data_IF_537598194301
#
_entry.id   IF_537598194301
#
_cell.length_a   1.000
_cell.length_b   1.000
_cell.length_c   1.000
_cell.angle_alpha   90.00
_cell.angle_beta   90.00
_cell.angle_gamma   90.00
#
_symmetry.space_group_name_H-M   'P 1'
#
loop_
_entity.id
_entity.type
_entity.pdbx_description
1 polymer ?
#
# COMPACT_ATOMS: atom_id res chain seq x y z
N UNK A 1 35.16 -12.36 -1.93
CA UNK A 1 33.84 -12.50 -1.48
C UNK A 1 33.48 -10.84 -2.44
N UNK A 2 32.74 -11.81 -3.68
CA UNK A 2 32.26 -10.65 -4.40
C UNK A 2 30.92 -10.69 -3.92
N UNK A 3 29.95 -9.61 -3.25
CA UNK A 3 29.04 -9.26 -3.23
C UNK A 3 28.35 -8.43 -4.09
N UNK A 4 27.42 -9.96 -5.25
CA UNK A 4 26.69 -8.64 -6.38
C UNK A 4 25.03 -8.10 -5.90
N UNK A 5 25.22 -7.24 -5.66
CA UNK A 5 24.15 -6.54 -5.62
C UNK A 5 22.69 -6.39 -6.23
N UNK A 6 22.30 -6.95 -6.37
CA UNK A 6 20.96 -6.88 -7.11
C UNK A 6 20.32 -5.49 -6.17
N UNK A 7 20.33 -4.49 -6.70
CA UNK A 7 19.62 -3.11 -6.59
C UNK A 7 18.16 -3.56 -7.50
N UNK A 8 17.28 -3.23 -6.86
CA UNK A 8 15.49 -3.42 -7.04
C UNK A 8 14.61 -1.93 -6.73
N UNK A 9 14.09 -1.66 -7.95
CA UNK A 9 13.91 -0.53 -7.89
C UNK A 9 11.78 -0.04 -7.27
N UNK A 10 11.81 0.69 -6.80
CA UNK A 10 9.84 1.06 -6.17
C UNK A 10 9.41 2.03 -7.01
N UNK A 11 8.01 1.19 -7.15
CA UNK A 11 6.91 2.14 -8.29
C UNK A 11 6.34 2.21 -6.47
N UNK A 12 5.38 3.72 -6.98
CA UNK A 12 4.16 4.02 -6.09
C UNK A 12 3.20 3.66 -5.59
N UNK A 13 2.63 3.60 -4.93
CA UNK A 13 1.50 3.23 -3.91
C UNK A 13 0.44 4.80 -3.46
N UNK A 14 -0.89 5.12 -4.44
CA UNK A 14 -1.40 6.05 -3.13
C UNK A 14 -2.49 5.63 -2.34
N UNK A 15 -2.74 6.62 -1.76
CA UNK A 15 -3.19 7.20 -0.50
C UNK A 15 -4.73 7.51 -0.59
N UNK A 16 -5.81 6.78 0.28
CA UNK A 16 -7.32 7.06 -0.07
C UNK A 16 -7.63 7.33 2.25
N UNK A 17 -8.10 8.59 2.26
CA UNK A 17 -8.74 8.82 3.22
C UNK A 17 -10.44 9.17 3.66
N UNK A 18 -11.03 9.34 4.51
CA UNK A 18 -11.92 9.93 4.71
C UNK A 18 -12.30 10.87 5.84
N UNK A 19 -12.84 11.96 5.32
CA UNK A 19 -14.25 12.89 6.17
C UNK A 19 -15.21 12.54 7.21
N UNK A 20 -15.42 13.15 8.02
CA UNK A 20 -16.40 14.51 8.00
C UNK A 20 -17.18 14.41 9.72
N UNK A 21 -16.91 15.50 10.37
CA UNK A 21 -18.00 16.59 10.89
C UNK A 21 -19.30 16.29 11.27
N UNK A 22 -19.66 17.51 12.13
CA UNK A 22 -20.92 17.91 12.84
C UNK A 22 -21.25 17.66 14.22
N UNK A 23 -21.88 17.92 14.74
CA UNK A 23 -22.26 19.55 15.48
C UNK A 23 -23.65 19.01 16.06
N UNK A 24 -23.32 20.20 17.44
CA UNK A 24 -24.34 20.90 18.34
C UNK A 24 -25.23 19.98 18.79
N UNK A 25 -26.11 20.46 20.40
CA UNK A 25 -26.56 21.17 20.49
C UNK A 25 -26.20 21.72 22.09
N UNK A 26 -26.84 23.17 22.07
CA UNK A 26 -27.13 24.15 23.81
C UNK A 26 -28.69 23.88 23.77
N UNK A 27 -28.66 23.92 25.37
CA UNK A 27 -30.28 24.80 25.85
C UNK A 27 -29.72 25.52 27.64
N UNK A 28 -30.56 26.46 27.96
CA UNK A 28 -30.32 27.63 28.73
C UNK A 28 -30.62 27.32 30.44
N UNK A 29 -30.21 28.48 30.77
CA UNK A 29 -30.33 29.23 32.43
C UNK A 29 -31.24 28.77 33.37
N UNK A 30 -31.22 29.55 34.48
CA UNK A 30 -31.12 30.68 35.17
C UNK A 30 -30.46 30.23 36.37
N UNK A 31 -31.09 31.15 37.76
CA UNK A 31 -30.30 32.95 37.70
C UNK A 31 -29.43 32.90 39.53
N UNK A 32 -28.33 33.58 39.51
CA UNK A 32 -28.22 34.27 40.65
C UNK A 32 -28.03 34.09 42.02
N UNK A 33 -26.74 33.96 42.60
CA UNK A 33 -26.49 34.30 43.87
C UNK A 33 -25.27 35.24 44.11
N UNK A 34 -24.98 36.94 44.20
CA UNK A 34 -24.48 37.62 44.77
C UNK A 34 -23.97 37.75 45.77
N UNK A 35 -22.53 37.41 46.00
CA UNK A 35 -21.30 37.67 46.97
C UNK A 35 -20.09 37.87 46.54
N UNK A 36 -20.15 39.46 46.64
CA UNK A 36 -18.63 40.24 46.23
C UNK A 36 -17.89 40.45 47.07
N UNK A 37 -16.62 40.57 47.68
CA UNK A 37 -15.39 40.42 48.00
C UNK A 37 -14.69 41.90 47.87
N UNK A 38 -13.94 42.68 48.88
CA UNK A 38 -13.84 44.07 48.60
C UNK A 38 -12.63 44.44 47.10
N UNK A 39 -12.71 45.25 47.19
CA UNK A 39 -11.52 45.17 45.95
C UNK A 39 -10.20 45.79 45.97
N UNK A 40 -9.17 44.74 45.80
CA UNK A 40 -8.07 44.81 45.67
C UNK A 40 -7.26 46.10 44.66
N UNK A 41 -6.32 46.39 44.62
CA UNK A 41 -5.94 47.80 43.96
C UNK A 41 -5.78 47.62 42.55
N UNK A 42 -5.53 48.46 41.14
CA UNK A 42 -5.47 47.49 40.00
C UNK A 42 -3.71 47.52 40.01
N UNK A 43 -3.82 46.07 39.42
CA UNK A 43 -2.37 45.81 39.16
C UNK A 43 -2.08 46.70 37.42
N UNK A 44 -0.50 46.66 37.17
CA UNK A 44 -0.50 47.52 35.95
C UNK A 44 -0.48 46.73 34.44
N UNK A 45 -1.09 46.96 33.62
CA UNK A 45 -1.64 46.19 32.18
C UNK A 45 -0.75 45.27 31.85
N UNK A 46 -1.30 43.83 32.29
CA UNK A 46 -0.49 42.58 31.55
C UNK A 46 -0.59 42.93 30.29
N UNK A 47 0.76 42.52 29.89
CA UNK A 47 0.93 42.27 28.04
C UNK A 47 -0.10 41.37 27.68
N UNK A 48 -0.69 41.43 26.61
CA UNK A 48 -1.41 40.28 26.04
C UNK A 48 -1.02 39.06 25.88
N UNK A 49 -2.23 37.96 26.75
CA UNK A 49 -1.75 36.27 26.52
C UNK A 49 -0.29 36.03 25.49
N UNK A 50 0.74 36.10 25.59
CA UNK A 50 1.23 35.61 24.56
C UNK A 50 1.20 34.07 24.50
N UNK A 51 -0.04 33.82 24.02
CA UNK A 51 0.29 32.28 23.54
C UNK A 51 1.71 31.69 23.79
N UNK A 52 2.27 30.85 24.26
CA UNK A 52 3.24 30.51 24.83
C UNK A 52 3.41 29.20 23.36
N UNK A 53 3.39 29.62 22.43
CA UNK A 53 3.63 28.73 21.42
C UNK A 53 4.82 27.48 21.69
N UNK A 54 4.43 26.54 22.18
CA UNK A 54 4.89 25.25 22.97
C UNK A 54 6.22 25.43 21.64
N UNK A 55 7.38 24.58 21.95
CA UNK A 55 8.58 24.69 20.67
C UNK A 55 8.53 23.08 20.25
N UNK A 56 8.04 23.28 18.53
CA UNK A 56 7.98 22.14 18.19
C UNK A 56 8.92 20.58 18.82
N UNK A 57 8.17 19.68 18.06
CA UNK A 57 9.60 18.59 18.60
C UNK A 57 11.21 18.82 18.47
N UNK A 58 11.32 19.03 17.22
CA UNK A 58 12.54 19.09 16.54
C UNK A 58 13.00 20.29 17.42
N UNK A 59 12.80 21.16 17.50
CA UNK A 59 13.20 22.80 18.04
C UNK A 59 13.18 22.58 20.02
N UNK A 60 12.99 21.64 20.83
CA UNK A 60 12.72 21.10 21.95
C UNK A 60 14.11 19.96 22.09
N UNK A 61 14.00 18.97 20.96
CA UNK A 61 15.41 18.00 20.97
C UNK A 61 16.71 18.69 20.42
N UNK A 62 16.71 19.67 20.00
CA UNK A 62 17.81 20.54 19.42
C UNK A 62 18.29 21.39 20.63
N UNK A 63 17.35 21.54 21.60
CA UNK A 63 17.57 22.17 22.60
C UNK A 63 17.52 23.97 21.85
N UNK A 64 17.23 24.65 21.33
CA UNK A 64 17.36 25.62 20.31
C UNK A 64 15.67 26.38 20.61
N UNK A 65 16.12 28.06 19.85
CA UNK A 65 14.50 28.50 20.01
C UNK A 65 14.07 27.76 18.47
N UNK A 66 12.32 27.89 18.95
CA UNK A 66 11.86 27.67 18.04
C UNK A 66 11.14 29.26 17.85
N UNK A 67 11.24 29.88 16.21
CA UNK A 67 10.70 31.15 15.99
C UNK A 67 9.39 30.89 15.18
N UNK A 68 8.44 31.45 14.65
CA UNK A 68 7.47 31.71 14.44
C UNK A 68 7.16 31.07 13.12
N UNK A 69 8.05 31.20 12.37
CA UNK A 69 8.19 30.94 10.74
C UNK A 69 9.35 29.53 10.96
N UNK A 70 9.34 28.47 11.95
CA UNK A 70 10.28 27.30 12.03
C UNK A 70 9.27 26.52 10.70
N UNK A 71 10.74 26.40 9.95
CA UNK A 71 10.31 24.78 8.72
C UNK A 71 10.64 23.61 8.98
N UNK A 72 10.63 23.70 10.25
CA UNK A 72 10.02 21.91 11.44
C UNK A 72 9.36 22.02 12.10
N UNK A 73 8.64 23.07 12.29
CA UNK A 73 7.38 23.07 12.90
C UNK A 73 6.09 22.41 12.69
N UNK A 74 5.71 22.53 11.63
CA UNK A 74 3.95 22.00 10.63
C UNK A 74 4.38 20.50 10.60
N UNK A 75 5.66 19.54 10.63
CA UNK A 75 6.02 18.61 10.30
C UNK A 75 6.25 17.73 11.65
N UNK A 76 7.27 18.23 12.65
CA UNK A 76 7.63 17.84 13.98
C UNK A 76 6.69 18.34 14.94
N UNK A 77 5.30 18.30 15.09
CA UNK A 77 4.21 18.80 16.47
C UNK A 77 4.74 17.98 17.58
N UNK A 78 5.33 18.82 18.89
CA UNK A 78 5.07 18.63 20.43
C UNK A 78 4.74 17.01 20.63
N UNK A 79 3.42 16.83 19.57
CA UNK A 79 2.74 15.75 20.37
C UNK A 79 3.74 14.42 20.27
N UNK A 80 4.26 14.55 19.11
CA UNK A 80 5.07 13.66 18.12
C UNK A 80 6.93 13.63 18.24
N UNK A 81 7.31 13.42 19.70
CA UNK A 81 8.79 13.80 19.70
C UNK A 81 9.61 12.40 19.08
N UNK A 82 9.36 11.56 18.73
CA UNK A 82 9.85 9.98 18.34
C UNK A 82 9.67 10.45 17.22
N UNK A 83 8.96 11.03 16.16
CA UNK A 83 9.33 11.39 14.90
C UNK A 83 10.73 12.55 14.17
N UNK A 84 10.76 13.09 15.35
CA UNK A 84 11.92 13.75 14.77
C UNK A 84 13.26 12.85 15.43
N UNK A 85 12.90 12.33 16.89
CA UNK A 85 13.93 11.37 17.17
C UNK A 85 14.93 10.69 16.07
N UNK A 86 14.06 9.57 15.85
CA UNK A 86 14.35 8.57 14.71
C UNK A 86 15.01 9.55 13.33
N UNK A 87 14.71 10.39 13.02
CA UNK A 87 14.68 10.88 11.70
C UNK A 87 15.80 11.85 12.04
N UNK A 88 16.32 12.34 12.89
CA UNK A 88 17.49 12.77 13.53
C UNK A 88 18.44 12.28 13.87
N UNK A 89 18.94 11.05 14.31
CA UNK A 89 19.85 10.06 14.60
C UNK A 89 19.72 9.76 12.86
N UNK A 90 19.20 9.55 11.93
CA UNK A 90 19.58 8.47 10.76
C UNK A 90 20.39 9.87 10.30
N UNK A 91 19.41 11.26 9.61
CA UNK A 91 19.85 11.57 8.48
C UNK A 91 20.63 12.92 9.15
N UNK A 92 20.32 13.14 10.36
CA UNK A 92 21.10 14.65 11.24
C UNK A 92 19.86 15.55 10.47
N UNK A 93 19.55 16.59 12.00
CA UNK A 93 19.25 17.64 11.69
C UNK A 93 19.11 18.97 9.91
N UNK A 94 20.34 18.78 9.92
CA UNK A 94 20.64 19.86 9.21
C UNK A 94 20.57 19.61 7.59
N UNK A 95 20.32 18.27 7.28
CA UNK A 95 20.13 17.43 6.15
C UNK A 95 18.91 17.05 6.00
N UNK A 96 17.84 17.01 7.40
CA UNK A 96 16.05 17.20 7.44
C UNK A 96 15.76 18.81 7.15
N UNK A 97 16.40 19.77 7.43
CA UNK A 97 15.92 20.62 6.94
C UNK A 97 16.40 21.13 5.45
N UNK A 98 17.75 20.58 5.07
CA UNK A 98 18.12 21.18 3.67
C UNK A 98 16.95 20.59 2.64
N UNK A 99 16.91 18.97 2.92
CA UNK A 99 15.50 18.43 1.71
C UNK A 99 14.40 18.77 1.82
N UNK A 100 14.06 19.49 3.01
CA UNK A 100 12.67 19.92 3.29
C UNK A 100 12.74 21.12 2.64
N UNK A 101 13.47 22.29 2.51
CA UNK A 101 13.69 23.32 1.71
C UNK A 101 13.83 22.97 0.19
N UNK A 102 14.46 22.29 -0.01
CA UNK A 102 15.34 21.72 -1.45
C UNK A 102 13.35 21.22 -2.34
N UNK A 103 12.33 20.91 -1.53
CA UNK A 103 10.74 20.42 -1.62
C UNK A 103 10.24 21.40 -1.65
N UNK A 104 8.71 21.18 -2.49
CA UNK A 104 7.52 22.50 -2.52
C UNK A 104 6.65 21.90 -1.15
N UNK A 105 6.34 22.69 -0.64
CA UNK A 105 5.60 22.54 0.58
C UNK A 105 4.08 21.36 0.58
N UNK A 106 3.65 21.29 -0.72
CA UNK A 106 3.04 19.65 -0.51
C UNK A 106 3.34 18.66 -0.62
N UNK A 107 4.62 18.49 -0.76
CA UNK A 107 5.37 17.39 -0.89
C UNK A 107 5.47 17.24 0.56
N UNK A 108 6.58 18.35 1.67
CA UNK A 108 7.11 18.07 2.71
C UNK A 108 6.22 17.47 3.70
N UNK A 109 5.17 16.51 3.62
CA UNK A 109 5.02 16.22 4.52
C UNK A 109 5.22 14.54 4.47
N UNK A 110 4.80 14.13 3.28
CA UNK A 110 5.01 12.87 2.55
C UNK A 110 6.65 12.55 2.87
N UNK A 111 7.59 13.78 2.73
CA UNK A 111 9.00 13.54 2.21
C UNK A 111 9.17 13.38 4.10
N UNK A 112 9.06 13.91 4.92
CA UNK A 112 8.78 13.55 6.39
C UNK A 112 8.70 12.66 6.78
N UNK A 113 7.11 11.93 6.21
CA UNK A 113 7.47 10.60 6.63
C UNK A 113 7.75 9.47 6.36
N UNK A 114 8.49 9.35 4.82
CA UNK A 114 9.24 8.83 4.15
C UNK A 114 11.01 8.57 5.08
N UNK A 115 11.55 9.95 5.34
CA UNK A 115 12.19 10.14 6.02
C UNK A 115 12.56 9.54 7.62
N UNK A 116 11.27 9.64 8.10
CA UNK A 116 11.04 8.58 9.85
C UNK A 116 10.57 6.76 9.01
N UNK A 117 10.14 6.81 8.05
CA UNK A 117 9.70 5.17 7.77
C UNK A 117 11.53 4.63 7.16
N UNK A 118 12.57 5.24 6.68
CA UNK A 118 13.53 4.69 6.50
C UNK A 118 14.60 4.81 7.26
N UNK A 119 14.46 5.82 8.02
CA UNK A 119 15.44 6.03 9.23
C UNK A 119 15.23 5.26 10.54
N UNK A 120 13.83 4.42 10.53
CA UNK A 120 12.79 3.73 11.33
C UNK A 120 13.82 2.42 10.87
N UNK A 121 13.64 2.24 9.98
CA UNK A 121 14.35 0.99 9.04
C UNK A 121 15.49 0.88 9.46
N UNK A 122 16.40 1.86 9.01
CA UNK A 122 18.05 1.91 9.44
C UNK A 122 17.65 1.96 10.61
N UNK A 123 17.31 1.66 12.13
CA UNK A 123 17.66 1.74 13.22
C UNK A 123 17.38 0.49 13.71
N UNK A 124 16.35 -0.12 13.06
CA UNK A 124 16.05 -1.91 13.47
C UNK A 124 17.22 -2.98 12.30
N UNK A 125 17.57 -2.27 11.20
CA UNK A 125 19.12 -3.19 10.28
C UNK A 125 19.76 -2.02 9.78
N UNK A 126 20.84 -1.74 10.51
CA UNK A 126 22.03 -0.93 10.30
C UNK A 126 22.18 -1.26 9.37
N UNK A 127 22.59 -2.57 8.83
CA UNK A 127 23.12 -2.94 7.23
C UNK A 127 22.42 -2.69 6.25
N UNK A 128 20.78 -3.16 6.09
CA UNK A 128 20.10 -3.08 4.66
C UNK A 128 19.04 -2.09 4.92
N UNK A 129 18.31 -1.39 6.42
CA UNK A 129 17.44 -1.03 6.14
C UNK A 129 16.17 -0.98 5.93
N UNK A 130 15.69 0.15 4.94
CA UNK A 130 14.68 -0.18 3.82
C UNK A 130 15.08 -1.34 2.65
N UNK A 131 16.46 -1.50 2.28
CA UNK A 131 16.50 -2.27 1.44
C UNK A 131 16.32 -3.63 1.75
N UNK A 132 16.37 -4.11 2.82
CA UNK A 132 16.17 -5.30 3.20
C UNK A 132 14.75 -5.75 2.77
N UNK A 133 13.62 -5.06 3.46
CA UNK A 133 13.00 -5.01 2.99
C UNK A 133 12.00 -5.25 1.56
N UNK A 134 12.68 -4.13 0.76
CA UNK A 134 12.42 -3.93 -0.78
C UNK A 134 13.00 -5.48 -1.10
N UNK A 135 14.31 -6.25 -0.68
CA UNK A 135 14.64 -7.54 -1.28
C UNK A 135 14.15 -8.36 -0.72
N UNK A 136 13.41 -8.71 0.23
CA UNK A 136 12.21 -9.50 0.75
C UNK A 136 11.21 -9.82 -0.11
N UNK A 137 10.33 -8.93 -0.14
CA UNK A 137 9.07 -8.06 -1.29
C UNK A 137 9.44 -8.93 -2.21
N UNK A 138 10.56 -8.15 -3.26
CA UNK A 138 10.99 -8.67 -4.56
C UNK A 138 11.56 -10.14 -4.55
N UNK A 139 12.14 -11.28 -3.49
CA UNK A 139 11.58 -12.67 -3.16
C UNK A 139 10.52 -13.09 -3.88
N UNK A 140 10.20 -12.52 -2.64
CA UNK A 140 8.22 -12.90 -2.69
C UNK A 140 7.90 -12.74 -4.04
N UNK A 141 7.81 -11.85 -4.84
CA UNK A 141 7.23 -11.96 -5.84
C UNK A 141 7.52 -12.82 -7.16
N UNK A 142 9.01 -12.95 -7.04
CA UNK A 142 9.51 -13.85 -7.37
C UNK A 142 9.27 -15.51 -7.60
N UNK A 143 9.00 -15.63 -6.51
CA UNK A 143 8.33 -17.18 -5.65
C UNK A 143 7.08 -16.92 -6.25
N UNK A 144 6.23 -16.60 -6.28
CA UNK A 144 5.11 -15.85 -6.29
C UNK A 144 4.48 -15.95 -7.99
N UNK A 145 5.30 -15.63 -8.65
CA UNK A 145 5.46 -15.53 -10.34
C UNK A 145 5.93 -16.38 -10.70
N UNK A 146 6.63 -17.31 -10.00
CA UNK A 146 6.98 -19.12 -10.41
C UNK A 146 6.06 -20.13 -10.31
N UNK A 147 5.21 -19.78 -8.86
CA UNK A 147 4.41 -20.83 -8.61
C UNK A 147 2.92 -20.33 -10.11
N UNK A 148 3.17 -19.26 -10.03
CA UNK A 148 1.86 -18.96 -11.07
C UNK A 148 2.47 -19.69 -12.47
N UNK A 149 3.22 -19.85 -12.91
CA UNK A 149 4.25 -19.77 -14.28
C UNK A 149 4.05 -21.47 -13.92
N UNK A 150 4.44 -22.35 -13.38
CA UNK A 150 4.22 -23.81 -13.15
C UNK A 150 2.62 -24.23 -13.26
N UNK A 151 1.68 -23.18 -12.34
CA UNK A 151 0.41 -23.80 -12.19
C UNK A 151 -0.08 -23.62 -13.25
N UNK A 152 0.61 -22.16 -14.60
CA UNK A 152 -0.17 -22.30 -15.84
C UNK A 152 0.43 -23.42 -16.75
N UNK A 153 1.53 -23.73 -16.52
CA UNK A 153 1.95 -24.87 -17.47
C UNK A 153 1.65 -26.71 -17.31
N UNK A 154 1.19 -26.31 -16.17
CA UNK A 154 -0.12 -27.95 -15.41
C UNK A 154 -0.97 -27.25 -16.19
N UNK A 155 -1.92 -26.62 -15.92
CA UNK A 155 -2.94 -26.72 -16.89
C UNK A 155 -2.90 -26.81 -18.50
N UNK A 156 -1.98 -26.11 -18.99
CA UNK A 156 -1.93 -25.90 -20.27
C UNK A 156 -1.37 -28.05 -20.70
N UNK A 157 -0.89 -28.25 -19.97
CA UNK A 157 -0.27 -29.91 -19.92
C UNK A 157 -1.32 -30.69 -20.09
N UNK A 158 -2.07 -30.80 -19.02
CA UNK A 158 -3.31 -31.41 -18.74
C UNK A 158 -4.32 -31.31 -20.12
N UNK A 159 -4.92 -29.67 -20.49
CA UNK A 159 -5.44 -29.63 -21.65
C UNK A 159 -4.78 -30.21 -22.88
N UNK A 160 -4.05 -30.36 -22.93
CA UNK A 160 -2.80 -30.85 -24.04
C UNK A 160 -3.26 -32.73 -24.43
N UNK A 161 -2.91 -33.52 -23.06
CA UNK A 161 -3.20 -34.49 -22.57
C UNK A 161 -4.60 -35.10 -23.15
N UNK A 162 -5.22 -34.63 -22.59
CA UNK A 162 -7.37 -34.36 -22.80
C UNK A 162 -7.41 -34.55 -24.36
N UNK A 163 -6.92 -33.59 -24.70
CA UNK A 163 -6.79 -33.09 -26.54
C UNK A 163 -5.86 -34.70 -26.59
N UNK A 164 -5.26 -35.13 -26.69
CA UNK A 164 -4.46 -35.96 -27.31
C UNK A 164 -5.27 -37.23 -27.24
N UNK A 165 -5.77 -37.75 -25.87
CA UNK A 165 -6.49 -38.93 -25.78
C UNK A 165 -7.84 -38.71 -26.18
N UNK A 166 -7.98 -37.48 -26.46
CA UNK A 166 -9.81 -37.62 -27.07
C UNK A 166 -9.34 -37.56 -28.92
N UNK A 167 -8.19 -37.14 -29.51
CA UNK A 167 -7.64 -37.68 -30.71
C UNK A 167 -7.44 -39.18 -30.82
N UNK A 168 -6.67 -39.96 -30.02
CA UNK A 168 -6.88 -41.33 -30.12
C UNK A 168 -7.96 -41.92 -30.07
N UNK A 169 -8.74 -41.38 -29.07
CA UNK A 169 -10.49 -42.16 -29.02
C UNK A 169 -11.39 -42.12 -30.62
N UNK A 170 -11.19 -40.79 -31.39
CA UNK A 170 -11.84 -40.49 -32.52
C UNK A 170 -10.91 -40.98 -33.71
N UNK A 171 -9.80 -41.71 -33.56
CA UNK A 171 -9.14 -42.37 -34.29
C UNK A 171 -9.50 -44.07 -34.70
N UNK A 172 -9.80 -44.64 -33.51
CA UNK A 172 -10.21 -46.42 -33.14
C UNK A 172 -11.58 -45.89 -33.04
N UNK A 173 -12.55 -45.04 -32.98
CA UNK A 173 -14.04 -45.43 -33.86
C UNK A 173 -14.18 -45.17 -35.23
N UNK A 174 -13.41 -44.32 -35.62
CA UNK A 174 -13.05 -44.36 -37.10
C UNK A 174 -12.72 -45.41 -37.95
N UNK A 175 -11.54 -45.94 -37.30
CA UNK A 175 -11.16 -47.56 -37.95
C UNK A 175 -12.21 -48.72 -37.17
N UNK A 176 -13.14 -48.70 -36.28
CA UNK A 176 -14.36 -49.65 -36.25
C UNK A 176 -15.19 -49.69 -37.16
N UNK A 177 -15.90 -48.46 -37.61
CA UNK A 177 -16.42 -48.20 -38.81
C UNK A 177 -16.11 -48.42 -39.91
N UNK A 178 -14.76 -48.24 -40.54
CA UNK A 178 -14.65 -49.78 -41.53
C UNK A 178 -14.52 -50.64 -42.14
N UNK A 179 -13.81 -51.45 -40.71
CA UNK A 179 -14.17 -52.91 -40.56
C UNK A 179 -15.31 -53.69 -40.34
N UNK A 180 -16.06 -52.59 -39.55
CA UNK A 180 -18.28 -52.94 -39.56
C UNK A 180 -18.71 -52.71 -41.32
N UNK A 181 -18.38 -52.24 -41.24
CA UNK A 181 -19.18 -51.28 -42.86
C UNK A 181 -18.49 -52.58 -44.57
N UNK A 182 -17.75 -53.76 -44.12
CA UNK A 182 -17.15 -54.57 -45.01
C UNK A 182 -18.44 -55.86 -44.92
N UNK A 183 -18.78 -56.09 -44.39
CA UNK A 183 -19.76 -57.05 -44.16
C UNK A 183 -21.50 -57.11 -44.02
N UNK A 184 -22.10 -56.54 -44.54
CA UNK A 184 -23.51 -56.90 -44.82
C UNK A 184 -23.74 -56.64 -46.39
N UNK A 185 -24.75 -57.33 -47.01
CA UNK A 185 -25.73 -56.65 -48.23
C UNK A 185 -26.67 -55.49 -47.80
N UNK A 186 -26.92 -54.53 -48.89
CA UNK A 186 -28.26 -54.13 -48.69
C UNK A 186 -29.49 -54.04 -47.67
N UNK A 187 -29.59 -53.10 -47.37
CA UNK A 187 -30.88 -52.43 -46.50
C UNK A 187 -30.86 -51.03 -46.01
N UNK A 188 -32.34 -50.62 -46.67
CA UNK A 188 -32.51 -48.89 -46.46
C UNK A 188 -32.57 -48.71 -45.21
N UNK A 189 -32.65 -47.15 -44.81
CA UNK A 189 -33.22 -46.08 -44.02
C UNK A 189 -32.51 -46.05 -42.03
N UNK A 190 -32.21 -44.95 -41.83
CA UNK A 190 -32.67 -44.46 -41.00
C UNK A 190 -31.87 -42.99 -41.12
N UNK A 191 -32.25 -41.90 -41.41
CA UNK A 191 -31.84 -40.28 -40.58
C UNK A 191 -30.31 -40.20 -39.79
N UNK A 192 -29.81 -39.40 -40.41
CA UNK A 192 -28.77 -38.06 -39.96
C UNK A 192 -29.59 -37.53 -38.75
N UNK A 193 -29.03 -37.24 -37.83
CA UNK A 193 -29.11 -36.64 -36.60
C UNK A 193 -27.73 -36.63 -35.94
N UNK A 194 -26.92 -34.94 -36.87
CA UNK A 194 -26.28 -34.08 -36.00
C UNK A 194 -26.83 -33.52 -34.37
N UNK A 195 -26.01 -33.98 -33.49
CA UNK A 195 -26.49 -33.23 -32.35
C UNK A 195 -25.53 -32.33 -32.25
N UNK A 196 -25.69 -31.18 -32.56
CA UNK A 196 -24.64 -29.65 -32.33
C UNK A 196 -25.35 -29.53 -31.10
N UNK A 197 -24.49 -29.44 -29.95
CA UNK A 197 -24.92 -28.95 -29.06
C UNK A 197 -23.36 -28.15 -28.03
N UNK A 198 -23.10 -27.09 -28.67
CA UNK A 198 -22.88 -25.74 -27.96
C UNK A 198 -22.89 -26.18 -26.59
N UNK A 199 -21.22 -26.34 -26.33
CA UNK A 199 -20.88 -24.91 -25.04
C UNK A 199 -19.23 -24.91 -25.51
N UNK A 200 -18.98 -23.75 -25.78
CA UNK A 200 -17.80 -23.21 -26.21
C UNK A 200 -17.71 -22.89 -25.06
N UNK A 201 -16.60 -23.22 -23.93
CA UNK A 201 -15.89 -22.79 -22.99
C UNK A 201 -15.52 -21.83 -23.26
N UNK A 202 -16.13 -20.46 -23.02
CA UNK A 202 -15.65 -19.11 -22.78
C UNK A 202 -15.33 -19.39 -21.24
N UNK A 203 -13.87 -19.60 -21.40
CA UNK A 203 -12.81 -19.21 -19.57
C UNK A 203 -12.96 -17.66 -20.05
N UNK A 204 -13.80 -16.71 -19.75
CA UNK A 204 -13.18 -15.09 -19.80
C UNK A 204 -12.49 -15.39 -18.26
N UNK A 205 -11.34 -14.64 -18.15
CA UNK A 205 -10.58 -14.42 -16.91
C UNK A 205 -11.04 -13.22 -16.31
N UNK A 206 -12.09 -13.05 -15.25
CA UNK A 206 -12.61 -12.42 -14.41
C UNK A 206 -11.59 -11.18 -13.46
N UNK A 207 -10.53 -10.67 -14.12
CA UNK A 207 -9.60 -9.50 -13.52
C UNK A 207 -9.46 -8.23 -14.60
N UNK A 208 -10.67 -7.43 -14.87
CA UNK A 208 -10.25 -6.03 -15.03
C UNK A 208 -10.82 -4.61 -13.62
#
# INVERSE_FOLDING_TARGET
MHYSEKRCSPSKASSLSPHAAQCSPSFPSPPSKSSSPPSLPPSPPTPPPQVVLSPCAACKILRRRCVEKCVLAPYFPPTDPLKFTIAHRVFGASNIIKLLQDLPETQRADAVSSMVYEANARIRDPVYGSAGAICHLQKQLSELQAQLATAQAELVNMQCQQANLLAVLCMEVSQTQECSLQQQPSYTDTSCFLDDNSLGSTWEPLWT
#
